data_IF_554134149763
#
_entry.id   IF_554134149763
#
_cell.length_a   1.000
_cell.length_b   1.000
_cell.length_c   1.000
_cell.angle_alpha   90.00
_cell.angle_beta   90.00
_cell.angle_gamma   90.00
#
_symmetry.space_group_name_H-M   'P 1'
#
loop_
_entity.id
_entity.type
_entity.pdbx_description
1 polymer ?
#
# COMPACT_ATOMS: atom_id res chain seq x y z
N UNK A 1 -11.41 -8.09 32.91
CA UNK A 1 -11.56 -9.17 31.82
C UNK A 1 -13.10 -9.05 31.90
N UNK A 2 -13.71 -9.00 30.60
CA UNK A 2 -15.14 -8.77 30.22
C UNK A 2 -15.46 -9.96 29.32
N UNK A 3 -16.33 -10.65 29.27
CA UNK A 3 -16.67 -11.44 28.56
C UNK A 3 -17.54 -10.45 27.45
N UNK A 4 -16.72 -10.74 26.24
CA UNK A 4 -17.45 -10.27 25.24
C UNK A 4 -18.18 -11.15 24.04
N UNK A 5 -18.42 -11.96 24.22
CA UNK A 5 -18.49 -13.34 23.64
C UNK A 5 -19.31 -14.23 24.34
N UNK A 6 -20.29 -15.07 24.17
CA UNK A 6 -20.68 -16.37 25.34
C UNK A 6 -19.84 -17.45 24.98
N UNK A 7 -19.60 -18.20 26.43
CA UNK A 7 -18.92 -18.91 26.50
C UNK A 7 -19.85 -20.46 27.52
N UNK A 8 -19.89 -21.54 27.06
CA UNK A 8 -19.78 -22.49 27.54
C UNK A 8 -18.95 -23.19 28.87
N UNK A 9 -18.99 -23.41 29.66
CA UNK A 9 -18.25 -24.47 30.73
C UNK A 9 -17.17 -25.43 29.72
N UNK A 10 -16.20 -25.22 29.74
CA UNK A 10 -15.07 -25.96 29.53
C UNK A 10 -14.24 -25.36 28.12
N UNK A 11 -14.91 -24.17 27.23
CA UNK A 11 -14.53 -23.45 26.66
C UNK A 11 -13.09 -22.57 26.78
N UNK A 12 -12.37 -22.62 25.90
CA UNK A 12 -11.30 -21.60 26.19
C UNK A 12 -11.94 -20.23 25.59
N UNK A 13 -11.37 -18.90 26.67
CA UNK A 13 -11.52 -17.50 26.65
C UNK A 13 -10.75 -16.96 25.97
N UNK A 14 -10.66 -16.33 24.64
CA UNK A 14 -9.40 -15.70 24.63
C UNK A 14 -9.26 -14.42 24.67
N UNK A 15 -8.23 -13.63 24.89
CA UNK A 15 -7.85 -12.20 25.00
C UNK A 15 -8.19 -11.45 23.90
N UNK A 16 -8.09 -10.58 23.56
CA UNK A 16 -7.54 -9.87 22.19
C UNK A 16 -6.01 -9.12 22.31
N UNK A 17 -5.47 -9.48 21.16
CA UNK A 17 -3.97 -8.72 21.51
C UNK A 17 -3.99 -7.09 20.87
N UNK A 18 -5.29 -6.78 20.31
CA UNK A 18 -5.40 -5.73 18.84
C UNK A 18 -5.52 -6.14 17.65
N UNK A 19 -5.43 -5.10 17.28
CA UNK A 19 -5.34 -4.93 15.54
C UNK A 19 -4.01 -5.72 14.62
N UNK A 20 -3.69 -6.40 14.79
CA UNK A 20 -2.05 -7.26 14.87
C UNK A 20 -2.03 -8.20 13.39
N UNK A 21 -1.35 -7.63 12.11
CA UNK A 21 -1.23 -8.56 11.02
C UNK A 21 -0.44 -9.71 11.61
N UNK A 22 -0.53 -11.16 11.05
CA UNK A 22 0.60 -11.54 11.21
C UNK A 22 2.10 -12.06 11.35
N UNK A 23 2.54 -10.88 10.47
CA UNK A 23 4.20 -10.38 11.03
C UNK A 23 4.16 -10.19 12.39
N UNK A 24 3.25 -9.45 12.83
CA UNK A 24 3.58 -8.60 13.96
C UNK A 24 3.27 -9.87 15.28
N UNK A 25 2.06 -10.63 15.23
CA UNK A 25 1.69 -11.51 15.80
C UNK A 25 3.10 -13.02 16.07
N UNK A 26 3.90 -13.15 15.32
CA UNK A 26 4.44 -14.08 15.14
C UNK A 26 5.78 -13.62 15.11
N UNK A 27 6.14 -12.12 15.27
CA UNK A 27 7.37 -11.60 15.68
C UNK A 27 7.18 -11.50 17.35
N UNK A 28 6.16 -11.39 18.11
CA UNK A 28 5.68 -10.53 19.07
C UNK A 28 5.47 -12.10 20.16
N UNK A 29 4.87 -12.77 19.69
CA UNK A 29 3.61 -13.60 20.50
C UNK A 29 4.50 -14.98 19.85
N UNK A 30 4.96 -15.72 18.95
CA UNK A 30 5.46 -16.68 18.43
C UNK A 30 4.46 -17.57 17.86
N UNK A 31 3.38 -16.98 17.17
CA UNK A 31 2.22 -17.86 16.56
C UNK A 31 1.97 -17.01 15.12
N UNK A 32 0.80 -17.44 14.22
CA UNK A 32 0.23 -16.74 13.17
C UNK A 32 -1.40 -17.41 13.39
N UNK A 33 -2.35 -16.53 12.36
CA UNK A 33 -3.21 -17.08 12.31
C UNK A 33 -3.87 -17.39 11.04
N UNK A 34 -4.44 -18.48 10.57
CA UNK A 34 -5.04 -18.56 8.84
C UNK A 34 -6.18 -16.98 8.78
N UNK A 35 -6.13 -16.98 7.74
CA UNK A 35 -6.98 -15.78 7.27
C UNK A 35 -7.25 -14.61 8.16
N UNK A 36 -6.16 -14.05 8.65
CA UNK A 36 -6.41 -13.06 9.43
C UNK A 36 -6.84 -11.63 9.08
N UNK A 37 -7.83 -11.11 9.38
CA UNK A 37 -8.50 -9.70 8.59
C UNK A 37 -7.74 -8.72 8.65
N UNK A 38 -6.27 -8.86 9.75
CA UNK A 38 -5.94 -7.24 9.98
C UNK A 38 -4.51 -7.85 9.35
N UNK A 39 -4.26 -8.66 8.25
CA UNK A 39 -2.24 -9.06 7.76
C UNK A 39 -2.27 -8.05 7.19
N UNK A 40 -0.62 -7.47 6.84
CA UNK A 40 -0.34 -6.75 5.77
C UNK A 40 0.65 -7.25 5.10
N UNK A 41 1.02 -6.59 3.40
CA UNK A 41 1.45 -6.78 3.23
C UNK A 41 2.92 -5.67 2.88
N UNK A 42 4.28 -5.25 3.51
CA UNK A 42 5.22 -4.24 3.07
C UNK A 42 5.19 -4.12 1.78
N UNK A 43 5.69 -3.06 1.47
CA UNK A 43 5.96 -2.79 -0.14
C UNK A 43 7.07 -1.50 0.45
N UNK A 44 8.42 -1.95 0.23
CA UNK A 44 9.40 -0.73 0.61
C UNK A 44 9.52 0.23 -0.81
N UNK A 45 9.92 1.33 0.02
CA UNK A 45 10.02 2.93 -0.62
C UNK A 45 11.81 2.57 -1.80
N UNK A 46 12.35 1.44 -1.55
CA UNK A 46 13.49 1.07 -2.34
C UNK A 46 12.42 0.06 -3.96
N UNK A 47 11.78 -0.63 -3.37
CA UNK A 47 10.82 -1.28 -4.68
C UNK A 47 10.29 -0.30 -5.47
N UNK A 48 9.54 0.68 -5.12
CA UNK A 48 9.26 1.67 -5.60
C UNK A 48 9.80 2.75 -6.71
N UNK A 49 10.88 2.90 -5.77
CA UNK A 49 12.12 3.65 -6.67
C UNK A 49 12.95 2.79 -7.84
N UNK A 50 12.91 1.66 -7.25
CA UNK A 50 13.59 0.63 -8.53
C UNK A 50 12.89 0.45 -9.47
N UNK A 51 11.19 0.53 -8.78
CA UNK A 51 10.14 0.30 -10.22
C UNK A 51 10.30 1.57 -11.05
N UNK A 52 10.26 2.55 -10.33
CA UNK A 52 10.33 4.25 -11.10
C UNK A 52 11.88 4.54 -11.96
N UNK A 53 12.86 3.57 -11.64
CA UNK A 53 14.23 3.69 -12.58
C UNK A 53 14.15 2.20 -13.65
N UNK A 54 13.37 1.39 -13.31
CA UNK A 54 13.22 0.82 -14.87
C UNK A 54 12.16 1.43 -15.93
N UNK A 55 11.58 2.53 -15.62
CA UNK A 55 10.86 3.13 -16.48
C UNK A 55 11.21 4.41 -16.96
N UNK A 56 11.96 5.02 -15.73
CA UNK A 56 12.50 6.42 -15.86
C UNK A 56 13.74 6.66 -15.56
N UNK A 57 14.78 7.94 -15.49
CA UNK A 57 16.26 7.77 -15.18
C UNK A 57 16.08 8.03 -13.46
N UNK A 58 17.13 7.42 -12.93
CA UNK A 58 17.74 7.25 -11.44
C UNK A 58 17.16 8.88 -10.61
N UNK A 59 17.33 10.08 -11.77
CA UNK A 59 17.52 11.49 -10.89
C UNK A 59 15.64 11.50 -11.15
N UNK A 60 15.32 11.46 -11.87
CA UNK A 60 13.91 11.22 -12.02
C UNK A 60 13.09 10.55 -11.03
N UNK A 61 13.14 9.14 -10.56
CA UNK A 61 13.00 8.85 -9.57
C UNK A 61 13.61 9.27 -8.14
N UNK A 62 14.53 9.77 -8.33
CA UNK A 62 14.67 10.81 -7.06
C UNK A 62 14.06 11.97 -7.00
N UNK A 63 13.99 12.79 -7.63
CA UNK A 63 13.74 14.00 -7.53
C UNK A 63 11.69 13.84 -7.28
N UNK A 64 11.14 13.24 -7.82
CA UNK A 64 9.81 12.82 -6.92
C UNK A 64 9.68 12.05 -5.91
N UNK A 65 10.89 11.48 -5.64
CA UNK A 65 10.23 11.17 -4.33
C UNK A 65 10.73 12.73 -3.20
N UNK A 66 11.61 12.85 -3.27
CA UNK A 66 12.13 14.41 -2.69
C UNK A 66 11.12 15.29 -2.84
N UNK A 67 10.48 15.38 -3.87
CA UNK A 67 9.04 16.57 -3.78
C UNK A 67 7.69 15.77 -3.11
N UNK A 68 8.09 15.03 -3.02
CA UNK A 68 6.72 13.73 -2.37
C UNK A 68 6.90 14.22 -0.99
N UNK A 69 8.49 14.08 0.16
CA UNK A 69 8.89 14.69 1.19
C UNK A 69 8.51 16.27 1.31
N UNK A 70 8.84 16.43 0.61
CA UNK A 70 8.80 18.34 0.57
C UNK A 70 7.62 18.56 0.85
N UNK A 71 6.54 17.94 -0.09
CA UNK A 71 5.07 18.07 0.49
C UNK A 71 4.51 17.61 1.83
N UNK A 72 5.28 16.89 2.78
CA UNK A 72 5.15 16.30 4.19
C UNK A 72 4.81 14.89 4.05
N UNK A 73 4.64 14.22 2.66
CA UNK A 73 4.20 13.11 2.90
C UNK A 73 5.55 12.29 3.53
N UNK A 74 5.60 10.77 4.19
CA UNK A 74 6.14 10.06 4.60
C UNK A 74 5.14 8.77 4.19
N UNK A 75 5.90 7.69 4.37
CA UNK A 75 5.71 6.11 4.58
C UNK A 75 5.98 5.55 6.07
N UNK A 76 5.37 4.51 6.18
CA UNK A 76 5.57 3.97 7.64
C UNK A 76 7.08 3.69 8.10
N UNK A 77 7.89 3.86 8.77
CA UNK A 77 9.53 4.10 9.11
C UNK A 77 9.87 2.48 10.05
N UNK A 78 10.53 1.68 9.73
CA UNK A 78 10.81 0.74 11.03
C UNK A 78 12.52 0.60 10.81
N UNK A 79 13.23 0.87 11.51
CA UNK A 79 14.50 0.25 11.39
C UNK A 79 14.94 0.71 10.24
N UNK A 80 15.69 1.79 10.41
CA UNK A 80 15.97 3.08 9.30
C UNK A 80 15.40 2.66 7.45
N UNK A 81 14.41 2.04 7.55
CA UNK A 81 14.02 1.87 6.17
C UNK A 81 12.01 1.87 6.09
N UNK A 82 11.79 3.02 5.07
CA UNK A 82 10.47 3.45 4.84
C UNK A 82 9.51 2.24 3.76
N UNK A 83 8.44 2.04 4.01
CA UNK A 83 7.50 1.62 3.48
C UNK A 83 5.84 1.62 3.23
N UNK A 84 5.58 1.29 2.75
CA UNK A 84 4.07 1.08 2.76
C UNK A 84 3.38 -0.15 2.46
N UNK A 85 2.35 0.04 3.48
CA UNK A 85 1.51 -1.31 4.14
C UNK A 85 -0.19 -1.32 3.07
N UNK A 86 0.19 -2.78 2.23
CA UNK A 86 -1.29 -2.89 1.72
C UNK A 86 -2.07 -4.04 2.52
N UNK A 87 -3.66 -3.29 2.85
CA UNK A 87 -4.25 -3.82 3.62
C UNK A 87 -4.74 -5.48 3.21
N UNK A 88 -5.54 -6.00 4.30
CA UNK A 88 -5.63 -7.65 3.76
C UNK A 88 -6.42 -7.41 2.61
N UNK A 89 -7.11 -6.44 2.37
CA UNK A 89 -8.10 -6.64 1.39
C UNK A 89 -7.75 -5.96 -0.31
N UNK A 90 -6.57 -6.27 -0.17
CA UNK A 90 -5.60 -5.63 -1.10
C UNK A 90 -5.15 -4.13 -1.39
N UNK A 91 -6.05 -3.08 -0.57
CA UNK A 91 -6.24 -1.85 -0.47
C UNK A 91 -4.62 -1.08 -0.25
N UNK A 92 -4.27 -0.22 -0.97
CA UNK A 92 -2.60 0.29 -0.86
C UNK A 92 -3.03 1.48 0.12
N UNK A 93 -2.04 1.61 0.71
CA UNK A 93 -2.08 2.69 1.70
C UNK A 93 -1.94 4.42 0.80
N UNK A 94 -2.10 5.29 1.45
CA UNK A 94 -2.76 6.37 0.63
C UNK A 94 -1.59 7.16 -0.06
N UNK A 95 -0.68 7.41 0.89
CA UNK A 95 0.83 7.47 0.72
C UNK A 95 1.90 7.02 -0.77
N UNK A 96 1.05 6.17 -0.72
CA UNK A 96 2.07 5.22 -2.02
C UNK A 96 1.28 6.26 -2.95
N UNK A 97 -0.08 5.63 -3.17
CA UNK A 97 -1.01 6.55 -4.38
C UNK A 97 -0.84 7.87 -4.39
N UNK A 98 -0.30 8.59 -3.46
CA UNK A 98 0.11 10.00 -3.41
C UNK A 98 1.36 10.33 -4.25
N UNK A 99 2.45 9.52 -4.01
CA UNK A 99 3.84 9.63 -4.40
C UNK A 99 3.52 8.68 -5.83
N UNK A 100 2.89 7.45 -6.36
CA UNK A 100 2.65 6.96 -7.96
C UNK A 100 2.00 8.34 -8.55
N UNK A 101 1.31 9.20 -7.84
CA UNK A 101 0.36 10.37 -9.13
C UNK A 101 1.64 11.36 -9.13
N UNK A 102 2.61 11.77 -8.28
CA UNK A 102 3.54 12.39 -8.26
C UNK A 102 4.55 12.06 -9.01
N UNK A 103 4.92 10.51 -9.61
CA UNK A 103 5.56 9.96 -10.21
C UNK A 103 4.96 10.43 -11.90
N UNK A 104 3.76 10.13 -11.86
CA UNK A 104 2.82 10.06 -13.09
C UNK A 104 2.59 11.64 -13.88
N UNK A 105 3.44 12.85 -12.77
CA UNK A 105 2.94 14.06 -13.18
C UNK A 105 3.85 14.56 -14.31
N UNK A 106 2.91 15.42 -15.58
CA UNK A 106 3.96 15.81 -16.69
C UNK A 106 5.00 16.45 -15.86
N UNK A 107 6.03 16.73 -16.56
CA UNK A 107 6.91 18.23 -16.53
C UNK A 107 6.47 19.30 -16.09
N UNK A 108 5.91 19.82 -17.01
CA UNK A 108 5.57 21.47 -16.59
C UNK A 108 4.50 21.46 -15.19
N UNK A 109 3.99 20.47 -15.04
CA UNK A 109 2.91 20.50 -13.96
C UNK A 109 3.91 19.96 -12.70
N UNK A 110 4.71 19.15 -12.74
CA UNK A 110 5.65 19.09 -11.44
C UNK A 110 6.68 20.13 -11.33
N UNK A 111 6.71 20.86 -12.40
CA UNK A 111 7.81 21.98 -11.77
C UNK A 111 6.72 23.15 -11.15
N UNK A 112 5.32 23.39 -11.57
CA UNK A 112 4.22 24.09 -11.15
C UNK A 112 4.42 23.65 -9.56
N UNK A 113 4.26 22.29 -8.75
CA UNK A 113 4.50 21.84 -7.92
C UNK A 113 5.63 22.12 -7.06
N UNK A 114 6.61 21.77 -7.83
CA UNK A 114 7.56 22.43 -6.91
C UNK A 114 7.80 23.83 -6.99
N UNK A 115 7.59 24.47 -7.65
CA UNK A 115 7.19 25.80 -6.96
C UNK A 115 6.57 26.46 -5.97
N UNK A 116 5.23 25.60 -5.70
CA UNK A 116 4.35 25.99 -4.42
C UNK A 116 4.62 24.98 -3.17
N UNK A 117 5.41 24.33 -3.25
CA UNK A 117 5.77 23.11 -2.29
C UNK A 117 5.81 23.56 -1.06
N UNK A 118 7.06 24.61 -0.56
CA UNK A 118 6.50 25.33 1.02
C UNK A 118 5.72 25.75 1.39
N UNK A 119 4.41 26.26 0.02
CA UNK A 119 3.26 26.80 0.73
C UNK A 119 2.15 25.87 0.68
N UNK A 120 2.12 24.71 0.31
CA UNK A 120 0.97 23.76 0.74
C UNK A 120 1.24 22.95 2.17
N UNK A 121 2.66 23.25 2.49
CA UNK A 121 2.87 22.54 3.65
C UNK A 121 2.34 22.96 4.69
N UNK A 122 1.23 22.49 5.80
CA UNK A 122 0.08 22.40 6.60
C UNK A 122 1.23 22.27 8.21
N UNK A 123 0.81 23.71 9.16
CA UNK A 123 1.72 23.36 10.41
C UNK A 123 1.03 22.10 11.47
N UNK A 124 0.09 21.23 10.76
CA UNK A 124 -0.73 20.21 11.41
C UNK A 124 0.21 19.05 12.01
N UNK A 125 0.55 19.06 13.59
CA UNK A 125 0.98 17.86 13.93
C UNK A 125 0.26 16.59 14.13
N UNK A 126 -1.05 16.24 13.26
CA UNK A 126 -2.25 14.99 13.12
C UNK A 126 -1.76 14.31 11.65
N UNK A 127 -1.99 12.88 12.44
CA UNK A 127 -1.46 11.99 11.44
C UNK A 127 -2.42 11.48 10.75
N UNK A 128 -4.09 11.93 10.77
CA UNK A 128 -4.91 11.34 10.24
C UNK A 128 -5.41 10.55 8.79
N UNK A 129 -5.93 10.19 8.51
CA UNK A 129 -5.90 9.41 6.98
C UNK A 129 -6.90 11.07 6.41
N UNK A 130 -7.93 11.78 6.72
CA UNK A 130 -8.72 12.82 6.34
C UNK A 130 -7.59 14.16 6.16
N UNK A 131 -6.43 13.88 7.00
CA UNK A 131 -5.66 15.27 6.66
C UNK A 131 -4.62 14.75 5.66
N UNK A 132 -4.18 13.61 5.44
CA UNK A 132 -3.30 13.13 4.14
C UNK A 132 -4.56 13.50 2.90
N UNK A 133 -5.31 13.58 2.94
CA UNK A 133 -6.91 13.80 2.04
C UNK A 133 -6.67 15.26 2.17
N UNK A 134 -7.22 15.88 2.51
CA UNK A 134 -7.10 17.11 2.96
C UNK A 134 -5.85 18.08 1.98
N UNK A 135 -4.52 17.57 2.93
CA UNK A 135 -3.42 17.80 2.17
C UNK A 135 -3.33 17.87 0.34
N UNK A 136 -3.40 16.35 0.07
CA UNK A 136 -3.99 16.14 -1.31
C UNK A 136 -4.54 16.76 -2.28
N UNK A 137 -6.02 17.09 -1.76
CA UNK A 137 -6.94 18.01 -2.20
C UNK A 137 -5.84 19.35 -2.44
N UNK A 138 -5.42 19.87 -2.10
CA UNK A 138 -4.71 21.22 -2.14
C UNK A 138 -3.60 20.76 -3.13
N UNK A 139 -2.95 19.90 -2.99
CA UNK A 139 -1.87 19.62 -4.25
C UNK A 139 -2.75 18.95 -5.61
N UNK A 140 -4.03 18.67 -5.62
CA UNK A 140 -4.65 18.59 -6.61
C UNK A 140 -5.25 19.81 -7.70
N UNK A 141 -5.59 20.49 -6.48
CA UNK A 141 -5.78 22.06 -6.88
C UNK A 141 -4.70 22.91 -7.50
N UNK A 142 -3.30 22.84 -7.21
CA UNK A 142 -2.23 23.25 -8.26
C UNK A 142 -2.07 21.97 -9.63
N UNK A 143 -1.96 20.93 -9.74
CA UNK A 143 -1.95 20.08 -10.52
C UNK A 143 -3.05 19.98 -11.78
N UNK A 144 -4.39 20.17 -10.90
CA UNK A 144 -5.90 20.14 -12.18
C UNK A 144 -6.18 21.62 -11.89
N UNK A 145 -5.86 22.95 -12.39
CA UNK A 145 -6.40 23.87 -12.47
C UNK A 145 -7.62 24.11 -13.01
N UNK A 146 -8.84 24.08 -12.46
CA UNK A 146 -10.13 23.66 -12.88
C UNK A 146 -10.34 24.24 -14.30
N UNK A 147 -10.75 23.69 -15.41
CA UNK A 147 -10.58 24.29 -16.64
C UNK A 147 -12.77 24.69 -16.57
N UNK A 148 -13.04 25.76 -16.19
CA UNK A 148 -14.33 26.56 -15.90
C UNK A 148 -15.41 25.63 -15.05
N UNK A 149 -15.06 26.62 -13.73
CA UNK A 149 -16.24 27.04 -12.85
C UNK A 149 -17.11 25.65 -11.98
N UNK A 150 -16.32 24.68 -11.33
CA UNK A 150 -16.98 24.35 -10.15
C UNK A 150 -17.22 22.78 -11.00
N UNK A 151 -15.90 22.34 -10.69
CA UNK A 151 -16.11 20.98 -10.64
C UNK A 151 -16.56 20.84 -8.98
N UNK A 152 -16.92 20.19 -8.69
CA UNK A 152 -17.00 19.42 -7.21
C UNK A 152 -16.04 18.57 -7.01
N UNK A 153 -14.82 18.71 -6.12
CA UNK A 153 -12.99 17.81 -6.04
C UNK A 153 -14.01 16.68 -6.10
N UNK A 154 -13.66 16.06 -6.99
CA UNK A 154 -13.90 14.05 -7.26
C UNK A 154 -13.29 13.99 -5.66
N UNK A 155 -14.09 12.60 -5.34
CA UNK A 155 -13.53 12.04 -4.28
C UNK A 155 -12.23 11.63 -4.43
N UNK A 156 -11.65 12.31 -4.25
CA UNK A 156 -9.46 12.44 -4.21
C UNK A 156 -9.19 10.75 -4.41
N UNK A 157 -9.49 10.18 -3.65
CA UNK A 157 -9.46 8.54 -3.68
C UNK A 157 -9.71 7.94 -5.92
N UNK A 158 -10.38 8.35 -6.30
CA UNK A 158 -10.86 8.23 -7.56
C UNK A 158 -9.96 8.98 -8.63
N UNK A 159 -9.77 10.42 -8.15
CA UNK A 159 -8.10 10.76 -8.97
C UNK A 159 -7.03 9.93 -9.22
N UNK A 160 -6.35 9.08 -7.88
CA UNK A 160 -5.53 8.23 -7.22
C UNK A 160 -6.16 6.87 -8.09
N UNK A 161 -7.05 7.00 -8.40
CA UNK A 161 -7.38 5.51 -9.01
C UNK A 161 -7.05 5.60 -11.13
N UNK A 162 -6.31 6.09 -11.12
CA UNK A 162 -6.00 6.10 -12.85
C UNK A 162 -5.36 4.65 -13.22
N UNK A 163 -5.99 4.35 -14.75
CA UNK A 163 -4.82 3.09 -15.33
C UNK A 163 -3.45 2.89 -15.42
N UNK A 164 -2.70 4.63 -14.97
CA UNK A 164 -1.28 4.36 -14.99
C UNK A 164 -0.79 3.81 -13.59
N UNK A 165 -1.40 4.30 -12.56
CA UNK A 165 -1.43 3.87 -11.18
C UNK A 165 -1.78 2.46 -10.67
N UNK A 166 -2.59 1.76 -11.72
CA UNK A 166 -2.85 0.69 -11.51
C UNK A 166 -2.04 -0.24 -12.23
N UNK A 167 -1.73 0.11 -13.14
CA UNK A 167 -0.36 -0.80 -14.26
C UNK A 167 0.98 -0.85 -12.84
N UNK A 168 1.31 0.18 -12.33
CA UNK A 168 2.28 0.65 -11.23
C UNK A 168 2.30 -0.49 -10.01
N UNK A 169 0.92 -0.36 -9.71
CA UNK A 169 0.92 -1.08 -8.56
C UNK A 169 1.05 -2.79 -9.13
N UNK A 170 0.31 -3.24 -10.04
CA UNK A 170 0.51 -4.51 -10.65
C UNK A 170 2.00 -4.48 -10.73
N UNK A 171 2.86 -3.88 -11.37
CA UNK A 171 3.89 -4.61 -11.60
C UNK A 171 4.98 -4.00 -10.09
N UNK A 172 4.49 -3.36 -9.45
CA UNK A 172 5.57 -3.38 -7.81
C UNK A 172 5.29 -4.60 -7.09
N UNK A 173 3.37 -4.57 -7.19
CA UNK A 173 3.35 -6.16 -6.75
C UNK A 173 3.59 -7.52 -7.54
N UNK A 174 4.56 -7.19 -8.38
CA UNK A 174 4.88 -8.60 -9.14
C UNK A 174 6.68 -8.32 -8.52
N UNK A 175 7.04 -7.29 -8.61
CA UNK A 175 8.40 -6.97 -7.79
C UNK A 175 8.42 -7.51 -6.60
N UNK A 176 7.72 -7.56 -5.58
CA UNK A 176 7.26 -7.60 -4.17
C UNK A 176 7.51 -9.12 -4.25
N UNK A 177 6.23 -9.78 -4.98
CA UNK A 177 6.00 -11.28 -5.18
C UNK A 177 7.67 -12.01 -5.66
N UNK A 178 8.12 -11.49 -6.39
CA UNK A 178 9.72 -11.88 -7.13
C UNK A 178 10.35 -12.62 -5.31
N UNK A 179 10.16 -11.58 -4.89
CA UNK A 179 11.39 -12.00 -3.44
C UNK A 179 11.21 -13.26 -2.67
N UNK A 180 10.34 -14.03 -2.84
CA UNK A 180 9.83 -15.13 -2.35
C UNK A 180 10.26 -16.13 -3.26
N UNK A 181 10.83 -15.80 -4.41
CA UNK A 181 11.77 -16.97 -5.27
C UNK A 181 10.42 -17.39 -6.03
N UNK A 182 11.31 -19.10 -6.32
CA UNK A 182 10.38 -19.21 -7.66
C UNK A 182 9.33 -20.06 -7.60
N UNK A 183 8.79 -20.35 -6.13
CA UNK A 183 7.93 -21.12 -5.75
C UNK A 183 6.37 -20.23 -6.37
N UNK A 184 5.25 -20.83 -6.63
CA UNK A 184 3.97 -20.37 -6.81
C UNK A 184 3.13 -19.96 -5.42
N UNK A 185 2.38 -19.09 -5.55
CA UNK A 185 0.94 -19.33 -4.23
C UNK A 185 0.46 -20.35 -4.14
N UNK A 186 0.25 -21.52 -5.01
CA UNK A 186 -0.49 -22.70 -5.17
C UNK A 186 0.57 -23.75 -4.18
N UNK A 187 1.83 -23.65 -4.89
CA UNK A 187 2.82 -24.63 -4.08
C UNK A 187 2.94 -24.52 -2.80
N UNK A 188 3.01 -23.17 -2.19
CA UNK A 188 3.09 -22.79 -0.23
C UNK A 188 1.45 -23.15 -0.06
N UNK A 189 0.74 -23.20 -0.50
CA UNK A 189 -0.61 -23.41 0.13
C UNK A 189 -0.87 -24.99 0.00
N UNK A 190 -0.01 -26.13 -1.15
CA UNK A 190 -0.03 -27.44 -1.16
C UNK A 190 0.68 -27.74 0.15
N UNK A 191 2.04 -27.13 0.34
CA UNK A 191 2.82 -27.42 1.50
C UNK A 191 2.04 -27.23 2.26
N UNK A 192 1.73 -25.73 3.08
CA UNK A 192 1.06 -25.47 4.11
C UNK A 192 -0.30 -26.42 4.65
N UNK A 193 -1.13 -27.01 3.56
CA UNK A 193 -1.86 -28.02 4.21
C UNK A 193 -1.15 -29.33 4.55
N UNK A 194 -0.34 -29.81 3.50
CA UNK A 194 0.64 -30.87 4.27
C UNK A 194 1.28 -30.37 5.65
N UNK A 195 1.83 -30.18 5.95
CA UNK A 195 2.44 -29.11 6.79
C UNK A 195 2.00 -29.50 8.62
N UNK A 196 2.61 -30.26 9.50
CA UNK A 196 2.32 -30.45 10.81
C UNK A 196 2.59 -28.92 11.34
N UNK A 197 1.26 -28.43 11.90
CA UNK A 197 1.61 -27.29 12.78
C UNK A 197 2.28 -27.33 14.49
N UNK A 198 2.15 -28.75 14.79
CA UNK A 198 2.80 -29.18 16.09
C UNK A 198 4.47 -30.01 15.62
N UNK A 199 4.18 -30.44 15.00
CA UNK A 199 5.63 -31.43 14.50
C UNK A 199 6.52 -30.39 13.84
N UNK A 200 6.30 -29.08 12.48
CA UNK A 200 6.88 -28.40 12.24
C UNK A 200 6.89 -26.74 12.13
N UNK A 201 6.57 -26.48 13.65
CA UNK A 201 6.03 -25.00 13.99
C UNK A 201 6.61 -24.03 13.15
N UNK A 202 8.25 -23.91 13.04
CA UNK A 202 8.75 -23.15 12.35
C UNK A 202 8.21 -22.93 10.70
N UNK A 203 8.21 -23.98 9.94
CA UNK A 203 7.85 -23.97 8.47
C UNK A 203 6.89 -23.42 8.73
N UNK A 204 5.21 -24.04 9.54
CA UNK A 204 4.25 -23.95 9.48
C UNK A 204 3.80 -22.53 9.35
N UNK A 205 4.31 -21.76 10.49
CA UNK A 205 4.10 -20.10 10.67
C UNK A 205 4.84 -18.99 9.65
N UNK A 206 5.87 -20.15 9.08
CA UNK A 206 6.53 -19.25 7.58
C UNK A 206 5.67 -19.26 6.48
N UNK A 207 4.98 -20.75 6.14
CA UNK A 207 4.36 -20.95 5.53
C UNK A 207 2.83 -20.04 5.43
N UNK A 208 2.48 -19.79 6.26
CA UNK A 208 1.03 -18.67 6.78
C UNK A 208 1.39 -17.43 6.50
N UNK A 209 2.66 -17.09 6.91
CA UNK A 209 2.90 -15.40 6.39
C UNK A 209 3.24 -15.60 5.05
N UNK A 210 3.76 -16.43 4.20
CA UNK A 210 4.47 -16.55 3.07
C UNK A 210 2.66 -16.52 1.95
N UNK A 211 2.21 -17.14 2.69
CA UNK A 211 0.45 -17.57 1.82
C UNK A 211 -0.22 -16.47 2.04
N UNK A 212 -0.55 -15.57 3.38
CA UNK A 212 -1.26 -14.65 3.26
C UNK A 212 -1.04 -13.16 2.86
N UNK A 213 0.73 -12.73 2.58
CA UNK A 213 1.33 -11.81 2.40
C UNK A 213 1.09 -11.77 0.60
N UNK A 214 1.11 -12.88 -0.02
CA UNK A 214 1.38 -13.08 -1.37
C UNK A 214 -0.25 -13.07 -1.88
N UNK A 215 -1.73 -14.10 -0.85
CA UNK A 215 -2.76 -13.53 -1.29
C UNK A 215 -3.27 -12.11 -1.29
N UNK A 216 -2.09 -10.69 -0.33
CA UNK A 216 -2.47 -9.67 -0.16
C UNK A 216 -2.25 -9.29 -1.84
N UNK A 217 -0.90 -9.41 -1.94
CA UNK A 217 -0.24 -9.38 -3.74
C UNK A 217 -1.36 -9.69 -4.41
N UNK A 218 -2.13 -10.56 -4.28
CA UNK A 218 -2.99 -11.37 -5.34
C UNK A 218 -3.87 -9.83 -5.30
N UNK A 219 -4.72 -9.72 -4.81
CA UNK A 219 -5.86 -8.99 -3.93
C UNK A 219 -5.20 -7.90 -4.52
N UNK A 220 -4.39 -6.66 -4.11
CA UNK A 220 -3.77 -5.75 -4.81
C UNK A 220 -3.99 -5.81 -6.46
N UNK A 221 -3.33 -6.67 -7.20
CA UNK A 221 -3.69 -6.80 -8.73
C UNK A 221 -4.94 -6.56 -9.48
N UNK A 222 -5.97 -7.44 -8.23
CA UNK A 222 -7.24 -7.05 -8.30
C UNK A 222 -7.98 -6.11 -8.40
N UNK A 223 -7.64 -5.44 -7.24
CA UNK A 223 -7.78 -4.11 -7.23
C UNK A 223 -7.48 -3.20 -8.23
N UNK A 224 -6.32 -2.60 -8.28
CA UNK A 224 -5.71 -2.19 -9.50
C UNK A 224 -6.00 -2.38 -10.52
N UNK A 225 -6.45 -3.60 -11.55
CA UNK A 225 -7.16 -3.86 -12.53
C UNK A 225 -8.70 -3.48 -12.30
N UNK A 226 -9.27 -3.14 -11.11
CA UNK A 226 -10.60 -2.90 -11.67
C UNK A 226 -11.15 -1.19 -11.89
N UNK A 227 -9.69 -0.57 -11.32
CA UNK A 227 -9.87 0.89 -12.03
C UNK A 227 -10.21 1.12 -13.19
N UNK A 228 -10.78 2.62 -13.53
CA UNK A 228 -11.36 2.84 -14.67
C UNK A 228 -10.30 3.04 -15.88
N UNK A 229 -10.70 2.57 -16.78
CA UNK A 229 -9.24 2.38 -17.87
C UNK A 229 -10.04 3.84 -18.81
N UNK A 230 -8.69 5.10 -19.10
CA UNK A 230 -8.83 5.93 -19.64
C UNK A 230 -9.35 6.06 -21.27
N UNK A 231 -10.72 6.30 -21.58
CA UNK A 231 -10.82 5.87 -23.39
C UNK A 231 -9.90 6.65 -23.70
N UNK A 232 -9.13 6.36 -24.44
CA UNK A 232 -8.34 7.00 -25.36
C UNK A 232 -9.10 7.54 -26.25
N UNK A 233 -9.24 9.09 -26.27
CA UNK A 233 -10.05 9.91 -27.32
C UNK A 233 -9.01 9.67 -28.69
N UNK A 234 -9.73 8.99 -29.39
CA UNK A 234 -9.78 9.26 -30.62
C UNK A 234 -9.50 10.56 -31.46
N UNK A 235 -8.44 10.78 -31.60
CA UNK A 235 -8.07 12.16 -32.68
C UNK A 235 -8.46 11.48 -34.04
N UNK A 236 -9.88 12.11 -34.26
CA UNK A 236 -9.93 11.95 -35.55
C UNK A 236 -9.27 13.64 -36.41
#
# INVERSE_FOLDING_TARGET
>A
MIIVREANPGDEVYNTYGTMGNAALLHRYGFTELDNPYDIVNIDLTLVTKWCSSKYSHRYAKARVSLWHMLGYSGCTSEDAEYFEISYDGEPQLELLILLYIIFLEPEVYDKLVCVSEDLVGDDDQDDEQDTIDSFAKVVKVTRPAKNGVEKLPDVKKLLQSEGIGSALASIADIRESLYGSSTLKDDEEKLRACSPVGERSIYHSLVLRVSERKILGRLRKHASSWPKTKKRKHT
#
